data_IF_688090792397
#
_entry.id   IF_688090792397
#
_cell.length_a   1.000
_cell.length_b   1.000
_cell.length_c   1.000
_cell.angle_alpha   90.00
_cell.angle_beta   90.00
_cell.angle_gamma   90.00
#
_symmetry.space_group_name_H-M   'P 1'
#
loop_
_entity.id
_entity.type
_entity.pdbx_description
1 polymer ?
#
# COMPACT_ATOMS: atom_id res chain seq x y z
N UNK A 1 11.71 -18.84 -4.96
CA UNK A 1 11.00 -18.73 -3.63
C UNK A 1 9.01 -18.25 -3.87
N UNK A 2 8.65 -18.00 -3.01
CA UNK A 2 7.13 -17.25 -2.84
C UNK A 2 7.75 -15.73 -3.18
N UNK A 3 6.96 -15.01 -3.91
CA UNK A 3 7.47 -13.43 -4.39
C UNK A 3 6.12 -13.06 -4.18
N UNK A 4 6.10 -11.72 -3.08
CA UNK A 4 5.23 -11.08 -2.43
C UNK A 4 5.29 -9.91 -3.28
N UNK A 5 4.02 -8.95 -4.12
CA UNK A 5 3.75 -7.62 -3.96
C UNK A 5 2.96 -6.96 -3.33
N UNK A 6 4.02 -5.72 -3.11
CA UNK A 6 3.57 -3.89 -2.39
C UNK A 6 3.45 -3.47 -3.93
N UNK A 7 2.23 -3.00 -3.66
CA UNK A 7 1.78 -1.58 -4.57
C UNK A 7 1.56 -0.78 -3.31
N UNK A 8 1.92 0.33 -4.12
CA UNK A 8 2.02 1.75 -3.17
C UNK A 8 1.86 2.68 -3.45
N UNK A 9 1.15 3.66 -2.98
CA UNK A 9 0.19 4.74 -3.85
C UNK A 9 -0.18 5.68 -2.72
N UNK A 10 0.22 7.13 -2.82
CA UNK A 10 0.14 8.04 -2.51
C UNK A 10 -1.67 8.42 -2.57
N UNK A 11 -2.17 9.57 -1.44
CA UNK A 11 -3.12 10.34 -1.53
C UNK A 11 -2.45 11.60 -0.97
N UNK A 12 -3.04 12.50 -1.25
CA UNK A 12 -3.25 14.07 -1.32
C UNK A 12 -3.61 14.85 -0.41
N UNK A 13 -3.85 15.77 0.50
CA UNK A 13 -5.04 16.82 0.51
C UNK A 13 -4.61 17.99 -1.01
N UNK A 14 -5.36 18.24 -1.70
CA UNK A 14 -4.81 19.22 -3.11
C UNK A 14 -4.34 20.58 -2.22
N UNK A 15 -3.49 21.07 -2.55
CA UNK A 15 -3.36 22.41 -2.76
C UNK A 15 -2.04 23.16 -1.12
N UNK A 16 -2.16 21.82 -0.40
CA UNK A 16 -1.48 22.16 1.01
C UNK A 16 -0.05 21.36 1.19
N UNK A 17 0.89 22.02 0.64
CA UNK A 17 2.22 21.76 1.13
C UNK A 17 2.72 21.20 2.39
N UNK A 18 2.05 21.85 3.15
CA UNK A 18 2.50 21.54 5.17
C UNK A 18 1.04 20.00 5.62
N UNK A 19 0.41 19.87 4.44
CA UNK A 19 -0.42 19.12 5.02
C UNK A 19 -0.03 17.64 4.93
N UNK A 20 -0.18 16.39 5.99
CA UNK A 20 0.14 15.20 6.13
C UNK A 20 0.15 14.49 5.13
N UNK A 21 1.22 13.61 5.15
CA UNK A 21 1.38 12.94 3.78
C UNK A 21 0.40 11.40 4.00
N UNK A 22 -0.80 11.04 3.38
CA UNK A 22 -1.36 9.48 3.58
C UNK A 22 -0.72 8.60 2.73
N UNK A 23 -0.66 7.67 2.53
CA UNK A 23 0.31 6.37 1.96
C UNK A 23 -0.89 5.12 2.19
N UNK A 24 -0.64 4.59 1.20
CA UNK A 24 -1.60 2.88 1.35
C UNK A 24 -0.62 1.98 0.19
N UNK A 25 -0.65 0.74 1.26
CA UNK A 25 0.13 -0.65 0.32
C UNK A 25 -0.99 -1.47 0.66
N UNK A 26 -1.00 -2.06 -0.69
CA UNK A 26 -1.79 -3.43 -1.17
C UNK A 26 -0.64 -4.61 -0.92
N UNK A 27 -0.99 -5.50 -0.01
CA UNK A 27 -0.35 -6.33 -0.16
C UNK A 27 -0.85 -7.93 -1.09
N UNK A 28 0.00 -8.69 -2.12
CA UNK A 28 -0.56 -10.00 -2.36
C UNK A 28 0.57 -10.56 -2.73
N UNK A 29 0.21 -12.32 -2.76
CA UNK A 29 1.09 -12.94 -3.63
C UNK A 29 0.52 -14.10 -4.50
N UNK A 30 0.98 -13.95 -5.65
CA UNK A 30 -0.05 -14.39 -6.83
C UNK A 30 0.42 -15.69 -7.27
N UNK A 31 -0.45 -16.55 -7.68
CA UNK A 31 0.47 -17.78 -8.30
C UNK A 31 1.63 -17.58 -9.26
N UNK A 32 2.64 -18.79 -8.71
CA UNK A 32 3.86 -18.39 -9.94
C UNK A 32 3.98 -18.59 -11.19
N UNK A 33 2.07 -19.45 -11.68
CA UNK A 33 2.03 -19.45 -12.87
C UNK A 33 1.33 -18.25 -13.45
N UNK A 34 0.11 -17.36 -12.90
CA UNK A 34 -0.62 -16.48 -13.64
C UNK A 34 0.35 -14.91 -13.29
N UNK A 35 0.84 -15.06 -12.16
CA UNK A 35 1.75 -13.23 -12.47
C UNK A 35 0.68 -12.38 -11.94
N UNK A 36 1.24 -11.43 -11.76
CA UNK A 36 0.31 -10.15 -10.70
C UNK A 36 -0.70 -9.45 -11.91
N UNK A 37 -0.51 -9.24 -13.34
CA UNK A 37 -1.38 -8.73 -14.27
C UNK A 37 -2.49 -9.16 -13.99
N UNK A 38 -2.29 -10.59 -14.26
CA UNK A 38 -3.60 -11.47 -14.21
C UNK A 38 -4.22 -11.70 -13.01
N UNK A 39 -4.09 -11.57 -11.90
CA UNK A 39 -4.21 -12.11 -10.61
C UNK A 39 -4.43 -10.71 -10.11
N UNK A 40 -4.46 -9.43 -9.90
CA UNK A 40 -5.30 -8.74 -9.56
C UNK A 40 -6.67 -8.18 -10.62
N UNK A 41 -6.43 -8.64 -11.91
CA UNK A 41 -7.04 -7.72 -12.94
C UNK A 41 -8.95 -8.61 -12.89
N UNK A 42 -9.06 -9.76 -12.27
CA UNK A 42 -10.85 -9.59 -11.77
C UNK A 42 -11.19 -8.94 -10.48
N UNK A 43 -10.27 -8.75 -9.65
CA UNK A 43 -10.43 -7.89 -8.52
C UNK A 43 -10.63 -6.59 -8.80
N UNK A 44 -9.83 -5.75 -9.39
CA UNK A 44 -10.24 -4.41 -9.85
C UNK A 44 -10.81 -4.16 -11.10
N UNK A 45 -11.49 -5.44 -11.92
CA UNK A 45 -12.18 -5.25 -13.37
C UNK A 45 -14.00 -5.29 -12.67
N UNK A 46 -13.93 -5.79 -11.34
CA UNK A 46 -15.38 -6.03 -10.38
C UNK A 46 -15.51 -4.55 -9.74
N UNK A 47 -14.63 -4.08 -9.32
CA UNK A 47 -14.54 -2.67 -8.68
C UNK A 47 -14.85 -1.48 -9.43
N UNK A 48 -14.58 -1.39 -10.29
CA UNK A 48 -14.90 -0.55 -12.23
C UNK A 48 -16.24 -1.04 -12.24
N UNK A 49 -16.82 -1.96 -12.30
CA UNK A 49 -18.09 -2.76 -13.27
C UNK A 49 -19.12 -1.86 -12.32
N UNK A 50 -18.89 -2.38 -10.47
CA UNK A 50 -18.87 -1.52 -9.65
C UNK A 50 -19.46 -0.36 -9.89
N UNK A 51 -18.59 0.64 -9.76
CA UNK A 51 -18.59 1.98 -9.72
C UNK A 51 -19.24 2.19 -11.16
N UNK A 52 -18.69 1.58 -12.48
CA UNK A 52 -19.56 1.83 -13.59
C UNK A 52 -21.20 1.73 -13.83
N UNK A 53 -21.60 0.98 -12.63
CA UNK A 53 -23.24 0.60 -12.20
C UNK A 53 -23.70 1.90 -11.41
N UNK A 54 -22.80 2.46 -10.61
CA UNK A 54 -23.11 3.99 -10.06
C UNK A 54 -23.26 5.61 -11.11
N UNK A 55 -21.96 4.91 -11.75
CA UNK A 55 -22.17 6.30 -12.95
C UNK A 55 -22.24 6.59 -14.04
N UNK A 56 -22.76 5.51 -14.27
CA UNK A 56 -23.81 5.31 -15.28
C UNK A 56 -22.56 5.36 -17.04
N UNK A 57 -21.04 5.44 -16.80
CA UNK A 57 -20.19 5.75 -17.73
C UNK A 57 -19.03 4.24 -17.36
N UNK A 58 -17.93 4.58 -18.43
CA UNK A 58 -17.22 3.26 -17.77
C UNK A 58 -16.35 3.90 -17.18
N UNK A 59 -15.75 3.44 -16.37
CA UNK A 59 -14.53 3.85 -15.29
C UNK A 59 -13.27 3.16 -15.82
N UNK A 60 -12.50 4.08 -16.35
CA UNK A 60 -10.99 3.51 -16.76
C UNK A 60 -10.03 3.13 -15.63
N UNK A 61 -10.49 4.20 -14.52
CA UNK A 61 -9.18 4.34 -13.73
C UNK A 61 -10.00 4.35 -12.15
N UNK A 62 -9.91 3.71 -10.61
CA UNK A 62 -10.17 3.83 -9.69
C UNK A 62 -9.24 4.64 -8.84
N UNK A 63 -9.69 5.80 -8.64
CA UNK A 63 -9.05 7.30 -8.10
C UNK A 63 -10.02 7.82 -6.69
N UNK A 64 -9.75 7.69 -5.64
CA UNK A 64 -9.87 8.13 -4.41
C UNK A 64 -10.74 9.68 -4.97
N UNK A 65 -9.74 10.32 -5.71
CA UNK A 65 -9.48 11.74 -5.61
C UNK A 65 -10.95 11.86 -6.84
N UNK A 66 -11.00 11.01 -7.58
CA UNK A 66 -12.18 11.11 -8.92
C UNK A 66 -13.37 10.90 -7.91
N UNK A 67 -13.86 11.01 -7.18
CA UNK A 67 -15.33 10.78 -7.04
C UNK A 67 -15.31 9.10 -6.01
N UNK A 68 -14.36 8.06 -6.08
CA UNK A 68 -14.49 6.97 -6.01
C UNK A 68 -14.52 6.86 -4.04
N UNK A 69 -14.06 8.00 -3.62
CA UNK A 69 -14.18 7.89 -2.22
C UNK A 69 -15.37 7.83 -1.56
N UNK A 70 -16.73 8.45 -2.46
CA UNK A 70 -17.62 8.02 -1.80
C UNK A 70 -18.54 6.96 -1.63
N UNK A 71 -17.58 5.89 -2.27
CA UNK A 71 -18.08 4.80 -2.37
C UNK A 71 -16.85 4.06 -1.73
N UNK A 72 -16.31 4.32 -0.81
CA UNK A 72 -14.73 3.61 -0.54
C UNK A 72 -15.24 2.53 0.20
N UNK A 73 -16.24 2.09 0.84
CA UNK A 73 -16.49 1.31 1.51
C UNK A 73 -16.96 0.07 0.71
N UNK A 74 -17.83 0.27 -0.14
CA UNK A 74 -18.56 -0.81 -1.27
C UNK A 74 -17.34 -1.44 -2.30
N UNK A 75 -16.29 -0.35 -2.56
CA UNK A 75 -15.07 -0.94 -3.30
C UNK A 75 -14.49 -1.86 -2.22
N UNK A 76 -14.27 -1.69 -0.95
CA UNK A 76 -13.19 -2.10 -0.82
C UNK A 76 -13.49 -3.54 -0.83
N UNK A 77 -14.97 -3.77 -0.40
CA UNK A 77 -15.47 -5.00 0.14
C UNK A 77 -16.07 -5.72 -1.39
N UNK A 78 -16.10 -4.87 -2.10
CA UNK A 78 -16.43 -6.03 -3.40
C UNK A 78 -14.41 -6.53 -4.04
N UNK A 79 -13.82 -5.78 -3.78
CA UNK A 79 -12.46 -6.15 -3.61
C UNK A 79 -11.89 -7.18 -3.03
N UNK A 80 -12.10 -7.57 -1.76
CA UNK A 80 -11.92 -7.77 -1.03
C UNK A 80 -12.95 -9.33 -1.31
N UNK A 81 -14.08 -9.30 -1.68
CA UNK A 81 -15.07 -10.20 -1.90
C UNK A 81 -14.07 -10.88 -3.44
N UNK A 82 -14.16 -10.40 -4.15
CA UNK A 82 -13.42 -10.86 -5.31
C UNK A 82 -11.69 -11.39 -5.20
N UNK A 83 -10.87 -11.19 -4.80
CA UNK A 83 -9.67 -11.34 -4.10
C UNK A 83 -9.75 -12.80 -3.49
N UNK A 84 -10.88 -13.19 -2.97
CA UNK A 84 -11.30 -14.07 -1.47
C UNK A 84 -11.86 -15.43 -2.64
N UNK A 85 -12.48 -14.84 -3.85
CA UNK A 85 -12.83 -15.73 -4.83
C UNK A 85 -12.02 -16.11 -5.70
N UNK A 86 -11.22 -15.22 -5.83
CA UNK A 86 -10.00 -15.06 -6.96
C UNK A 86 -9.07 -16.16 -6.53
N UNK A 87 -8.69 -17.32 -6.44
CA UNK A 87 -7.54 -18.66 -6.34
C UNK A 87 -6.55 -18.46 -6.76
N UNK A 88 -6.32 -17.50 -8.08
CA UNK A 88 -5.01 -16.98 -8.33
C UNK A 88 -4.11 -16.24 -7.63
N UNK A 89 -4.50 -15.81 -6.25
CA UNK A 89 -4.20 -15.03 -5.42
C UNK A 89 -4.03 -16.32 -4.60
N UNK A 90 -2.90 -16.63 -3.77
CA UNK A 90 -2.50 -17.55 -2.99
C UNK A 90 -2.90 -17.20 -1.41
N UNK A 91 -3.65 -17.69 -1.03
CA UNK A 91 -4.35 -17.24 0.41
C UNK A 91 -3.78 -18.62 1.27
N UNK A 92 -2.56 -19.12 0.86
CA UNK A 92 -1.76 -20.48 1.24
C UNK A 92 -1.12 -20.33 2.12
N UNK A 93 -0.14 -19.18 1.68
CA UNK A 93 1.35 -19.47 2.28
C UNK A 93 0.89 -18.45 3.41
N UNK A 94 2.05 -19.05 4.53
CA UNK A 94 1.94 -18.33 5.47
C UNK A 94 2.20 -17.23 6.38
N UNK A 95 2.34 -16.72 5.16
CA UNK A 95 2.64 -14.24 5.02
C UNK A 95 1.29 -13.71 4.93
N UNK A 96 0.58 -13.85 4.37
CA UNK A 96 -0.74 -13.19 4.20
C UNK A 96 -2.20 -14.35 4.55
N UNK A 97 -2.41 -14.14 6.46
CA UNK A 97 -2.87 -14.76 7.05
C UNK A 97 -4.29 -15.02 6.36
N UNK A 98 -4.98 -15.82 5.91
CA UNK A 98 -6.71 -16.76 5.27
C UNK A 98 -6.95 -15.33 4.30
N UNK A 99 -6.51 -14.46 3.79
CA UNK A 99 -7.01 -14.01 2.44
C UNK A 99 -6.16 -13.64 1.60
N UNK A 100 -6.33 -13.49 0.41
CA UNK A 100 -5.72 -13.16 -0.93
C UNK A 100 -5.32 -11.42 -0.78
N UNK A 101 -5.70 -10.58 -0.31
CA UNK A 101 -5.09 -9.26 -0.22
C UNK A 101 -5.52 -8.85 1.36
N UNK A 102 -3.71 -8.33 1.85
CA UNK A 102 -3.47 -7.66 2.92
C UNK A 102 -3.28 -6.07 2.59
N UNK A 103 -3.24 -5.18 4.05
CA UNK A 103 -2.85 -3.63 3.85
C UNK A 103 -2.09 -3.29 4.58
N UNK A 104 -1.16 -1.94 4.42
CA UNK A 104 -0.21 -1.36 5.25
C UNK A 104 -0.78 0.23 4.88
N UNK A 105 -0.84 0.96 6.06
CA UNK A 105 -1.09 2.42 5.63
C UNK A 105 0.13 3.26 6.41
N UNK A 106 -0.02 4.19 6.14
CA UNK A 106 1.03 5.32 6.70
C UNK A 106 0.72 6.52 7.07
N UNK A 107 1.06 7.34 8.03
CA UNK A 107 0.42 8.58 7.91
C UNK A 107 1.81 9.56 8.93
N UNK A 108 2.44 10.65 8.03
CA UNK A 108 3.38 11.01 7.68
C UNK A 108 3.73 12.47 7.89
N UNK A 109 3.92 13.16 9.10
CA UNK A 109 3.62 14.54 9.34
C UNK A 109 4.63 14.73 8.87
N UNK A 110 4.55 16.16 7.66
CA UNK A 110 5.26 16.73 7.24
C UNK A 110 6.52 17.40 7.68
N UNK A 111 5.48 17.96 8.44
CA UNK A 111 6.57 19.20 9.93
C UNK A 111 7.31 18.68 11.29
N UNK A 112 6.97 17.16 11.20
CA UNK A 112 8.23 17.01 12.02
C UNK A 112 9.70 15.87 11.51
N UNK A 113 8.87 15.50 9.65
CA UNK A 113 9.87 14.91 9.24
C UNK A 113 10.89 16.25 8.59
N UNK A 114 10.34 17.15 8.59
CA UNK A 114 11.07 18.80 8.43
C UNK A 114 12.13 18.51 9.18
N UNK A 115 11.92 18.87 10.43
CA UNK A 115 12.72 19.05 11.27
C UNK A 115 13.27 17.79 11.38
N UNK A 116 13.45 16.78 11.65
CA UNK A 116 14.20 15.60 11.68
C UNK A 116 15.36 15.36 10.47
N UNK A 117 15.00 16.15 9.26
CA UNK A 117 15.73 16.06 7.91
C UNK A 117 17.16 17.41 8.04
N UNK A 118 15.97 18.18 8.61
CA UNK A 118 16.95 19.89 8.95
C UNK A 118 18.25 19.40 10.35
N UNK A 119 17.72 18.39 11.33
CA UNK A 119 18.90 18.14 12.41
C UNK A 119 19.57 17.32 11.81
N UNK A 120 19.65 16.58 10.93
CA UNK A 120 20.13 15.35 10.64
C UNK A 120 20.99 15.19 8.76
N UNK A 121 20.81 16.34 8.54
CA UNK A 121 21.59 16.69 6.93
C UNK A 121 22.22 18.23 7.33
N UNK A 122 23.87 18.55 6.70
CA UNK A 122 24.59 19.10 6.44
C UNK A 122 23.86 20.16 5.55
N UNK A 123 23.85 21.55 6.30
CA UNK A 123 23.41 22.55 5.20
C UNK A 123 24.54 22.70 4.04
N UNK A 124 25.29 21.91 3.64
CA UNK A 124 25.96 22.20 2.21
C UNK A 124 25.99 21.08 1.56
N UNK A 125 25.14 20.32 1.59
CA UNK A 125 25.05 18.83 0.88
C UNK A 125 23.58 19.10 0.11
N UNK A 126 23.61 19.75 -0.86
CA UNK A 126 22.26 19.68 -1.62
C UNK A 126 20.75 19.89 -1.38
N UNK A 127 19.78 20.86 -1.24
CA UNK A 127 18.86 21.28 -1.02
C UNK A 127 17.83 19.86 -1.70
N UNK A 128 17.46 18.53 0.06
CA UNK A 128 16.87 18.02 -0.88
C UNK A 128 15.42 18.10 -1.06
N UNK A 129 14.76 18.12 -1.90
CA UNK A 129 13.13 17.85 -1.67
C UNK A 129 12.68 17.20 -1.18
N UNK A 130 12.25 17.84 -0.24
CA UNK A 130 11.70 17.42 1.18
C UNK A 130 10.70 16.53 0.96
N UNK A 131 9.61 16.87 -0.27
CA UNK A 131 8.60 15.81 -1.00
C UNK A 131 9.24 14.46 -0.68
N UNK A 132 10.45 14.24 -1.10
CA UNK A 132 11.40 13.29 -1.92
C UNK A 132 11.44 12.11 -0.93
N UNK A 133 12.03 12.92 0.55
CA UNK A 133 12.63 12.63 1.39
C UNK A 133 11.61 11.62 2.32
N UNK A 134 10.23 12.67 2.01
CA UNK A 134 9.19 12.10 2.82
C UNK A 134 8.54 10.94 2.32
N UNK A 135 8.45 10.50 0.90
CA UNK A 135 8.13 9.64 0.16
C UNK A 135 9.38 8.38 0.02
N UNK A 136 10.23 8.53 0.41
CA UNK A 136 11.35 8.20 0.67
C UNK A 136 11.27 6.80 2.33
N UNK A 137 10.45 7.82 3.09
CA UNK A 137 10.44 7.06 4.73
C UNK A 137 9.19 6.57 4.65
N UNK A 138 8.15 6.87 3.38
CA UNK A 138 6.68 6.17 3.43
C UNK A 138 7.24 4.82 3.02
N UNK A 139 7.58 4.28 1.91
CA UNK A 139 7.65 3.28 1.47
C UNK A 139 8.24 2.37 2.91
N UNK A 140 9.86 2.91 3.51
CA UNK A 140 10.24 2.08 4.19
C UNK A 140 9.08 1.68 5.49
N UNK A 141 8.29 2.67 5.82
CA UNK A 141 7.45 2.41 7.16
C UNK A 141 6.29 1.41 6.50
N UNK A 142 5.59 1.57 4.97
CA UNK A 142 4.88 0.55 4.49
C UNK A 142 5.44 -0.43 4.56
N UNK A 143 6.70 -0.98 4.23
CA UNK A 143 7.30 -2.37 3.52
C UNK A 143 8.31 -2.66 5.35
N UNK A 144 7.94 -1.90 6.36
CA UNK A 144 8.30 -2.02 8.14
C UNK A 144 7.83 -3.76 8.22
N UNK A 145 6.37 -4.41 7.88
CA UNK A 145 6.28 -5.60 8.08
C UNK A 145 7.26 -6.20 7.33
N UNK A 146 7.77 -6.41 6.14
CA UNK A 146 8.78 -7.28 5.79
C UNK A 146 10.08 -7.11 6.35
N UNK A 147 10.62 -5.32 6.23
CA UNK A 147 12.04 -5.81 7.17
C UNK A 147 12.31 -6.12 8.48
N UNK A 148 11.02 -6.66 9.33
CA UNK A 148 10.92 -6.88 11.01
C UNK A 148 11.15 -8.49 10.08
N UNK A 149 10.86 -9.12 9.11
CA UNK A 149 10.83 -10.42 8.86
C UNK A 149 11.79 -11.01 8.67
N UNK A 150 11.95 -12.20 9.45
CA UNK A 150 13.58 -12.41 10.05
C UNK A 150 13.89 -13.88 9.16
N UNK A 151 13.10 -14.22 7.88
CA UNK A 151 13.06 -15.19 6.80
C UNK A 151 13.51 -14.53 5.53
N UNK A 152 13.86 -14.91 4.75
CA UNK A 152 13.97 -15.02 3.15
C UNK A 152 12.78 -15.06 2.50
N UNK A 153 12.98 -14.19 1.77
CA UNK A 153 12.00 -13.73 0.93
C UNK A 153 11.87 -12.82 -1.01
N UNK A 154 11.50 -13.16 -1.32
CA UNK A 154 11.54 -12.39 -2.99
C UNK A 154 10.15 -11.09 -2.31
N UNK A 155 10.50 -9.66 -2.41
CA UNK A 155 9.73 -8.94 -2.42
C UNK A 155 9.52 -8.37 -4.14
N UNK A 156 8.48 -7.72 -4.22
CA UNK A 156 8.78 -7.08 -5.91
C UNK A 156 7.34 -5.46 -4.84
N UNK A 157 8.38 -4.66 -4.56
CA UNK A 157 7.43 -2.96 -4.70
C UNK A 157 7.44 -2.49 -6.23
N UNK A 158 6.11 -2.00 -6.29
CA UNK A 158 5.44 -1.78 -7.64
C UNK A 158 4.98 0.04 -7.50
N UNK A 159 5.27 1.42 -7.80
CA UNK A 159 5.38 2.56 -6.96
C UNK A 159 4.56 3.13 -8.63
N UNK A 160 3.27 4.00 -8.09
CA UNK A 160 3.05 4.92 -9.03
C UNK A 160 4.31 5.72 -10.05
N UNK A 161 5.16 5.89 -10.87
CA UNK A 161 6.12 6.39 -11.91
C UNK A 161 6.69 7.84 -11.54
N UNK A 162 4.53 8.34 -11.72
CA UNK A 162 5.24 9.42 -11.36
C UNK A 162 5.41 10.34 -10.49
N UNK A 163 4.88 9.98 -9.47
CA UNK A 163 4.82 10.20 -7.84
C UNK A 163 5.51 9.92 -7.42
N UNK A 164 6.88 8.80 -7.45
CA UNK A 164 7.33 8.35 -6.69
C UNK A 164 9.19 7.89 -7.27
N UNK A 165 9.17 7.97 -8.27
CA UNK A 165 10.23 7.81 -8.99
C UNK A 165 11.41 8.58 -8.42
N UNK A 166 11.20 10.10 -8.85
CA UNK A 166 11.72 11.36 -8.58
C UNK A 166 12.45 11.32 -7.00
N UNK A 167 11.53 10.41 -6.33
CA UNK A 167 11.66 10.13 -4.48
C UNK A 167 12.83 9.37 -4.17
N UNK A 168 12.76 8.04 -5.01
CA UNK A 168 13.52 6.91 -5.04
C UNK A 168 14.67 6.93 -5.90
N UNK A 169 14.76 7.37 -6.73
CA UNK A 169 15.88 7.86 -7.34
C UNK A 169 17.02 9.04 -6.80
N UNK A 170 16.24 9.65 -6.27
CA UNK A 170 17.17 10.62 -5.26
C UNK A 170 17.76 10.22 -3.73
N UNK A 171 17.14 9.19 -3.52
CA UNK A 171 17.15 9.00 -1.87
C UNK A 171 17.21 7.26 -1.53
N UNK A 172 16.52 6.65 -2.38
CA UNK A 172 16.55 5.30 -2.20
C UNK A 172 17.28 5.11 -2.66
N UNK A 173 17.88 4.67 -3.92
CA UNK A 173 18.46 3.91 -4.87
C UNK A 173 20.05 3.26 -3.86
N UNK A 174 20.46 4.54 -2.87
CA UNK A 174 21.75 3.63 -1.91
C UNK A 174 21.05 2.87 -0.90
N UNK A 175 20.04 3.59 -0.38
CA UNK A 175 19.46 3.22 1.18
C UNK A 175 18.69 2.52 1.29
N UNK A 176 17.82 2.22 0.10
CA UNK A 176 17.15 0.40 -0.04
C UNK A 176 17.95 -0.91 -0.09
N UNK A 177 18.99 -0.94 -0.58
CA UNK A 177 20.02 -1.65 -0.35
C UNK A 177 20.44 -1.78 1.21
N UNK A 178 20.63 -0.68 2.02
CA UNK A 178 21.04 -0.93 3.67
C UNK A 178 19.91 -1.36 4.42
N UNK A 179 18.75 -0.84 4.04
CA UNK A 179 17.44 -0.73 4.86
C UNK A 179 17.12 -2.18 4.41
N UNK A 180 17.08 -2.79 3.28
CA UNK A 180 16.79 -4.18 3.21
C UNK A 180 17.48 -5.12 3.41
N UNK A 181 18.87 -4.97 4.47
CA UNK A 181 19.47 -6.03 4.62
C UNK A 181 19.30 -7.13 5.31
N UNK A 182 19.68 -8.22 5.20
CA UNK A 182 18.88 -9.70 5.96
C UNK A 182 17.94 -9.62 6.89
N UNK A 183 16.99 -10.17 6.67
CA UNK A 183 17.06 -11.65 5.63
C UNK A 183 15.93 -11.12 4.59
N UNK A 184 15.32 -10.25 3.89
CA UNK A 184 15.02 -10.04 2.45
C UNK A 184 16.49 -10.33 1.58
N UNK A 185 15.83 -12.02 1.02
CA UNK A 185 17.18 -12.32 -0.01
C UNK A 185 16.78 -11.33 -1.82
N UNK A 186 15.51 -10.77 -1.90
CA UNK A 186 15.60 -10.10 -3.30
C UNK A 186 14.35 -8.73 -2.97
N UNK A 187 14.95 -7.48 -3.25
CA UNK A 187 14.05 -6.44 -3.52
C UNK A 187 14.11 -6.24 -4.85
N UNK A 188 12.54 -6.13 -5.49
CA UNK A 188 12.88 -5.36 -7.27
C UNK A 188 12.06 -4.43 -7.09
N UNK A 189 12.39 -3.28 -7.44
CA UNK A 189 11.61 -2.14 -7.19
C UNK A 189 11.23 -1.98 -9.07
N UNK A 190 9.78 -1.90 -9.17
CA UNK A 190 9.26 -1.46 -10.37
C UNK A 190 8.64 -0.21 -10.22
N UNK A 191 8.31 0.52 -11.59
CA UNK A 191 7.57 1.43 -11.75
C UNK A 191 6.01 1.40 -12.75
N UNK A 192 5.39 1.91 -12.00
CA UNK A 192 4.03 1.25 -13.08
C UNK A 192 3.46 3.23 -13.32
N UNK A 193 2.60 2.75 -14.54
CA UNK A 193 1.31 3.61 -14.56
C UNK A 193 0.21 3.45 -13.74
N UNK A 194 0.03 4.21 -12.62
CA UNK A 194 -1.24 3.98 -11.93
C UNK A 194 -2.59 3.69 -12.80
N UNK A 195 -2.88 3.98 -14.06
CA UNK A 195 -3.41 4.02 -14.94
C UNK A 195 -4.14 2.84 -15.58
N UNK A 196 -2.45 1.62 -15.42
CA UNK A 196 -2.25 0.56 -15.95
C UNK A 196 -2.14 -1.06 -14.84
N UNK A 197 -1.36 -0.49 -13.45
CA UNK A 197 -1.16 -1.23 -12.71
C UNK A 197 -2.47 -1.15 -11.90
N UNK A 198 -3.14 -2.13 -11.44
CA UNK A 198 -4.25 -2.20 -10.80
C UNK A 198 -4.06 -2.51 -9.78
N UNK A 199 -3.42 -3.08 -8.76
CA UNK A 199 -2.80 -2.74 -7.47
C UNK A 199 -2.46 -1.28 -6.90
N UNK A 200 -1.75 -0.29 -7.88
CA UNK A 200 -1.56 1.28 -7.32
C UNK A 200 -3.17 1.96 -7.39
N UNK A 201 -4.00 1.45 -8.15
CA UNK A 201 -5.52 2.18 -8.35
C UNK A 201 -6.29 1.57 -6.42
N UNK A 202 -5.93 0.46 -6.64
CA UNK A 202 -6.34 -0.10 -4.96
C UNK A 202 -5.84 0.35 -3.78
N UNK A 203 -4.22 0.60 -4.05
CA UNK A 203 -3.55 1.48 -2.79
C UNK A 203 -3.90 3.16 -2.88
N UNK A 204 -4.09 3.73 -3.75
CA UNK A 204 -5.00 5.07 -3.66
C UNK A 204 -6.23 4.86 -3.10
N UNK A 205 -7.12 3.69 -3.01
CA UNK A 205 -8.41 3.79 -2.49
C UNK A 205 -8.11 3.81 -0.71
N UNK A 206 -7.08 2.79 -0.37
CA UNK A 206 -6.81 2.96 0.90
C UNK A 206 -6.25 4.11 1.38
N UNK A 207 -5.29 4.72 0.81
CA UNK A 207 -4.51 5.75 1.41
C UNK A 207 -5.73 6.78 1.34
N UNK A 208 -6.63 7.22 0.37
CA UNK A 208 -7.37 8.02 0.87
C UNK A 208 -8.76 7.78 1.44
N UNK A 209 -8.84 6.66 1.79
CA UNK A 209 -10.01 6.21 2.79
C UNK A 209 -9.25 6.90 4.44
N UNK A 210 -7.76 6.42 4.62
CA UNK A 210 -6.99 6.85 5.52
C UNK A 210 -7.33 8.31 5.95
N UNK A 211 -7.10 8.88 4.88
CA UNK A 211 -7.06 10.31 4.49
C UNK A 211 -7.96 11.35 4.94
N UNK A 212 -8.80 10.96 4.63
CA UNK A 212 -10.91 11.34 4.86
C UNK A 212 -10.70 10.94 6.35
N UNK A 213 -10.65 9.85 6.75
CA UNK A 213 -11.00 9.19 8.02
C UNK A 213 -10.58 10.50 9.17
N UNK A 214 -8.51 10.53 8.57
CA UNK A 214 -8.17 11.36 10.09
C UNK A 214 -8.76 13.07 9.75
N UNK A 215 -8.54 13.46 8.10
CA UNK A 215 -8.82 14.52 7.98
C UNK A 215 -10.26 15.16 8.35
N UNK A 216 -11.37 14.87 8.45
CA UNK A 216 -12.59 14.87 7.90
C UNK A 216 -13.26 14.32 8.78
N UNK A 217 -13.14 12.53 9.61
CA UNK A 217 -13.69 12.00 10.23
C UNK A 217 -15.03 11.19 9.43
N UNK A 218 -14.51 11.41 8.11
CA UNK A 218 -15.72 10.40 7.20
C UNK A 218 -14.74 9.19 6.43
N UNK A 219 -15.48 8.26 6.04
CA UNK A 219 -15.30 6.91 6.03
C UNK A 219 -14.43 5.96 6.76
N UNK A 220 -14.97 6.14 8.15
CA UNK A 220 -14.51 5.27 9.38
C UNK A 220 -15.16 3.70 8.91
N UNK A 221 -16.14 3.75 8.59
CA UNK A 221 -16.45 1.75 7.93
C UNK A 221 -15.55 1.34 6.96
N UNK A 222 -15.18 1.96 6.10
CA UNK A 222 -14.17 1.65 5.05
C UNK A 222 -12.94 1.59 5.82
N UNK A 223 -12.09 2.39 6.72
CA UNK A 223 -11.32 2.03 7.48
C UNK A 223 -11.16 1.05 8.34
N UNK A 224 -12.28 1.02 9.26
CA UNK A 224 -12.12 -0.59 9.88
C UNK A 224 -11.91 -1.70 9.32
N UNK A 225 -12.75 -2.10 7.88
CA UNK A 225 -12.73 -2.85 6.76
C UNK A 225 -10.89 -3.05 6.53
N UNK A 226 -10.46 -2.01 6.12
CA UNK A 226 -8.75 -2.01 5.92
C UNK A 226 -8.47 -2.59 7.46
N UNK A 227 -8.16 -1.85 8.68
CA UNK A 227 -7.84 -2.45 9.81
C UNK A 227 -8.10 -3.67 10.06
N UNK A 228 -8.94 -4.30 9.88
CA UNK A 228 -9.55 -5.57 9.89
C UNK A 228 -8.55 -6.60 9.29
N UNK A 229 -7.46 -5.97 8.00
CA UNK A 229 -6.63 -6.67 7.37
C UNK A 229 -5.43 -6.35 6.81
N UNK A 230 -4.78 -5.43 8.11
CA UNK A 230 -4.22 -4.77 8.38
C UNK A 230 -2.46 -5.45 8.80
N UNK A 231 -1.60 -5.64 7.48
CA UNK A 231 -0.44 -6.35 8.12
C UNK A 231 0.64 -5.96 8.60
N UNK A 232 1.03 -6.24 9.95
CA UNK A 232 1.69 -5.66 11.27
C UNK A 232 2.60 -6.25 11.43
N UNK A 233 2.81 -7.97 10.84
CA UNK A 233 4.36 -8.53 10.41
C UNK A 233 3.45 -9.72 9.65
N UNK A 234 4.80 -10.23 8.59
CA UNK A 234 4.57 -11.50 7.83
C UNK A 234 4.70 -12.22 8.80
N UNK A 235 4.04 -13.25 8.86
CA UNK A 235 3.96 -14.69 8.98
C UNK A 235 3.34 -15.17 10.97
N UNK A 236 3.32 -16.10 11.43
CA UNK A 236 2.74 -16.87 12.17
C UNK A 236 2.23 -16.18 13.55
N UNK A 237 0.88 -15.86 13.66
CA UNK A 237 0.57 -16.46 14.81
C UNK A 237 -0.28 -17.39 15.07
N UNK A 238 0.73 -18.53 15.63
CA UNK A 238 -0.13 -19.76 16.17
C UNK A 238 1.38 -19.82 17.66
N UNK A 239 0.79 -19.23 18.50
CA UNK A 239 0.55 -19.73 19.76
C UNK A 239 -0.79 -20.43 20.41
N UNK A 240 -1.09 -21.18 20.07
CA UNK A 240 -1.77 -22.33 20.78
C UNK A 240 -1.83 -21.31 22.11
N UNK A 241 -2.89 -20.88 22.82
CA UNK A 241 -3.54 -20.74 24.04
C UNK A 241 -3.72 -19.11 24.10
N UNK A 242 -4.17 -18.12 23.47
CA UNK A 242 -4.81 -16.88 23.10
C UNK A 242 -5.80 -16.68 22.45
N UNK A 243 -7.09 -16.55 23.04
CA UNK A 243 -8.71 -16.81 23.13
C UNK A 243 -9.08 -15.40 22.36
N UNK A 244 -9.52 -14.75 21.53
CA UNK A 244 -9.70 -13.50 20.93
C UNK A 244 -10.14 -12.59 22.34
N UNK A 245 -9.63 -11.52 22.25
CA UNK A 245 -10.74 -10.78 23.20
C UNK A 245 -11.94 -10.22 22.16
N UNK A 246 -13.42 -10.75 23.26
CA UNK A 246 -14.14 -10.47 22.50
C UNK A 246 -15.20 -11.70 21.99
N UNK A 247 -15.70 -12.46 23.07
CA UNK A 247 -16.65 -13.11 23.46
C UNK A 247 -16.97 -13.05 25.09
N UNK A 248 -17.28 -12.31 25.77
CA UNK A 248 -18.13 -12.34 27.14
C UNK A 248 -19.16 -11.30 26.58
#
# INVERSE_FOLDING_TARGET
MPRLYVFIDESMIPGDPNSPFFAGAVWCAPKPTIGIPKALRPTVLSMKDFLRGLVGHRVEEIRYSHGAGRHASDLIRVGLMEAGRDDTISGRDVRLASQGIGFTTAVIDRRSEACLIREKMQPDRLNPDLGNLIRARAISSLLGPALRYGQEMELGVVLDGANWKPGVESYFGRSLERLLMPPLTTCQVEYGDSRRVLGLQFADLVAGTLRDYISRNENGYALDIVMKRVIHRLGARNVSGVKPLGTE
#
